data_IF_023448619922
#
_entry.id   IF_023448619922
#
_cell.length_a   1.000
_cell.length_b   1.000
_cell.length_c   1.000
_cell.angle_alpha   90.00
_cell.angle_beta   90.00
_cell.angle_gamma   90.00
#
_symmetry.space_group_name_H-M   'P 1'
#
loop_
_entity.id
_entity.type
_entity.pdbx_description
1 polymer ?
#
# COMPACT_ATOMS: atom_id res chain seq x y z
N UNK A 1 14.92 5.46 3.09
CA UNK A 1 14.27 6.46 2.12
C UNK A 1 13.09 6.93 2.31
N UNK A 2 12.52 7.58 1.25
CA UNK A 2 11.20 7.86 1.09
C UNK A 2 10.20 7.59 -0.08
N UNK A 3 9.23 7.35 -0.44
CA UNK A 3 8.37 7.63 -1.53
C UNK A 3 6.68 8.35 -0.98
N UNK A 4 6.43 9.07 -1.83
CA UNK A 4 5.33 9.93 -2.08
C UNK A 4 4.26 9.64 -2.73
N UNK A 5 3.43 8.60 -2.48
CA UNK A 5 2.11 8.06 -3.46
C UNK A 5 1.35 8.80 -3.01
N UNK A 6 0.10 8.72 -4.30
CA UNK A 6 -1.27 9.53 -3.79
C UNK A 6 -2.04 7.88 -4.09
N UNK A 7 -2.83 8.12 -2.62
CA UNK A 7 -3.79 6.69 -2.62
C UNK A 7 -4.84 6.58 -3.95
N UNK A 8 -4.75 5.66 -4.24
CA UNK A 8 -6.25 5.39 -5.22
C UNK A 8 -7.41 4.88 -4.67
N UNK A 9 -7.04 3.57 -4.12
CA UNK A 9 -7.74 2.82 -2.79
C UNK A 9 -7.03 2.40 -2.01
N UNK A 10 -7.77 2.07 -0.41
CA UNK A 10 -7.28 1.63 0.59
C UNK A 10 -7.91 0.01 0.76
N UNK A 11 -7.40 -1.03 0.79
CA UNK A 11 -8.47 -1.93 1.25
C UNK A 11 -8.07 -2.45 3.31
N UNK A 12 -6.89 -2.18 3.00
CA UNK A 12 -6.56 -2.95 4.78
C UNK A 12 -5.44 -1.57 5.32
N UNK A 13 -6.72 -0.78 5.98
CA UNK A 13 -5.49 0.52 6.88
C UNK A 13 -5.10 0.26 8.21
N UNK A 14 -5.42 -0.75 8.70
CA UNK A 14 -5.15 -0.94 10.05
C UNK A 14 -5.11 -0.11 10.88
N UNK A 15 -3.94 0.43 11.50
CA UNK A 15 -3.63 1.77 12.50
C UNK A 15 -3.34 3.04 11.54
N UNK A 16 -3.17 2.56 10.62
CA UNK A 16 -3.08 4.08 9.22
C UNK A 16 -3.87 4.74 9.37
N UNK A 17 -3.13 6.01 9.65
CA UNK A 17 -3.78 7.13 9.60
C UNK A 17 -3.56 8.22 8.35
N UNK A 18 -4.20 7.79 7.57
CA UNK A 18 -4.81 8.40 6.29
C UNK A 18 -5.92 9.43 6.41
N UNK A 19 -5.49 10.64 5.51
CA UNK A 19 -6.52 12.06 5.52
C UNK A 19 -7.23 11.43 4.43
N UNK A 20 -8.81 12.01 5.45
CA UNK A 20 -9.93 12.00 4.60
C UNK A 20 -10.33 13.42 3.53
N UNK A 21 -10.50 13.07 2.60
CA UNK A 21 -10.92 11.79 1.74
C UNK A 21 -9.52 11.28 1.07
N UNK A 22 -9.88 9.51 1.81
CA UNK A 22 -9.04 8.80 1.26
C UNK A 22 -8.42 8.57 0.22
N UNK A 23 -9.39 9.09 -0.67
CA UNK A 23 -9.09 8.68 -2.42
C UNK A 23 -7.91 10.42 -2.97
N UNK A 24 -7.06 10.43 -3.27
CA UNK A 24 -6.36 11.26 -3.69
C UNK A 24 -5.36 11.60 -2.82
N UNK A 25 -5.79 11.44 -1.01
CA UNK A 25 -4.79 11.27 -0.22
C UNK A 25 -3.64 11.35 -0.70
N UNK A 26 -2.34 12.15 0.27
CA UNK A 26 -0.87 11.83 0.07
C UNK A 26 -0.24 11.29 0.71
N UNK A 27 0.03 9.94 0.91
CA UNK A 27 0.86 8.97 1.69
C UNK A 27 2.38 8.94 1.85
N UNK A 28 3.25 9.07 2.86
CA UNK A 28 4.63 9.02 3.05
C UNK A 28 5.00 7.36 2.96
N UNK A 29 5.40 7.02 2.27
CA UNK A 29 6.17 5.40 2.60
C UNK A 29 7.56 5.59 2.79
N UNK A 30 7.97 5.03 3.89
CA UNK A 30 9.41 4.33 4.31
C UNK A 30 9.72 3.17 3.49
N UNK A 31 10.69 3.54 2.39
CA UNK A 31 11.34 2.39 1.70
C UNK A 31 12.85 2.09 1.98
N UNK A 32 13.40 1.02 2.85
CA UNK A 32 14.45 0.83 3.51
C UNK A 32 15.38 0.35 2.10
N UNK A 33 15.13 -0.01 1.26
CA UNK A 33 15.71 -0.50 0.33
C UNK A 33 14.99 0.54 -1.48
N UNK A 34 16.27 1.02 -2.35
CA UNK A 34 15.73 1.90 -2.76
C UNK A 34 15.61 1.47 -4.42
N UNK A 35 16.08 -0.11 -4.55
CA UNK A 35 16.04 -0.47 -5.63
C UNK A 35 14.92 -2.12 -5.60
N UNK A 36 14.26 -2.05 -4.64
CA UNK A 36 13.78 -2.92 -4.04
C UNK A 36 12.49 -2.77 -3.14
N UNK A 37 11.22 -2.19 -3.56
CA UNK A 37 10.13 -2.84 -5.12
C UNK A 37 10.61 -1.45 -6.03
N UNK A 38 10.90 -1.80 -7.26
CA UNK A 38 11.34 -0.93 -8.33
C UNK A 38 9.96 -0.40 -8.66
N UNK A 39 9.86 1.05 -8.24
CA UNK A 39 8.49 2.07 -8.22
C UNK A 39 8.82 2.67 -9.30
N UNK A 40 8.29 2.62 -10.62
CA UNK A 40 8.53 4.34 -11.42
C UNK A 40 7.28 5.04 -11.12
N UNK A 41 7.80 6.11 -10.95
CA UNK A 41 7.48 7.75 -11.21
C UNK A 41 5.75 7.63 -12.11
N UNK A 42 4.78 7.87 -12.07
CA UNK A 42 3.87 7.90 -13.08
C UNK A 42 3.07 7.08 -13.33
N UNK A 43 3.76 5.42 -12.54
CA UNK A 43 2.83 4.42 -12.43
C UNK A 43 1.86 4.30 -11.08
N UNK A 44 0.82 3.16 -11.57
CA UNK A 44 -0.17 3.24 -10.13
C UNK A 44 0.30 1.45 -9.82
N UNK A 45 0.04 1.26 -8.61
CA UNK A 45 0.94 -0.11 -8.18
C UNK A 45 0.23 0.16 -7.11
N UNK A 46 -0.24 -1.74 -6.40
CA UNK A 46 -0.52 -2.91 -5.12
C UNK A 46 0.54 -2.32 -4.96
N UNK A 47 0.40 -2.10 -3.21
CA UNK A 47 1.36 -2.21 -2.19
C UNK A 47 0.91 -2.52 -1.10
N UNK A 48 1.44 -3.44 -0.80
CA UNK A 48 1.39 -3.91 0.71
C UNK A 48 2.47 -4.02 1.64
N UNK A 49 2.20 -3.28 2.43
CA UNK A 49 3.53 -3.19 3.14
C UNK A 49 2.72 -3.40 4.82
N UNK A 50 3.49 -2.76 6.03
CA UNK A 50 3.29 -2.83 7.00
C UNK A 50 3.35 -1.48 7.84
N UNK A 51 2.55 -1.43 9.01
CA UNK A 51 3.10 -0.44 10.27
C UNK A 51 3.90 -0.27 10.78
N UNK A 52 4.49 0.85 11.01
CA UNK A 52 5.74 0.75 11.80
C UNK A 52 5.19 0.76 13.40
N UNK A 53 5.57 0.69 14.44
CA UNK A 53 5.48 0.96 15.78
C UNK A 53 5.03 2.27 16.70
N UNK A 54 5.08 3.35 15.92
CA UNK A 54 4.98 4.77 15.34
C UNK A 54 4.21 5.14 14.29
N UNK A 55 3.09 4.02 14.07
CA UNK A 55 2.06 4.87 12.71
C UNK A 55 2.88 5.08 11.44
N UNK A 56 4.05 4.95 11.05
CA UNK A 56 4.38 5.11 10.02
C UNK A 56 4.50 3.76 9.16
N UNK A 57 4.20 4.76 7.44
CA UNK A 57 4.05 3.27 6.09
C UNK A 57 5.08 2.82 6.39
N UNK A 58 5.60 1.30 6.05
CA UNK A 58 7.22 0.76 6.13
C UNK A 58 6.73 -0.09 4.75
N UNK A 59 7.11 -0.26 3.90
CA UNK A 59 7.63 -1.03 2.41
C UNK A 59 8.40 -1.88 2.40
N UNK A 60 8.61 -2.64 2.52
CA UNK A 60 9.98 -3.85 3.19
C UNK A 60 9.91 -4.32 1.66
N UNK A 61 11.16 -4.93 1.34
CA UNK A 61 12.06 -5.21 0.17
C UNK A 61 11.31 -6.62 -0.44
N UNK A 62 10.85 -7.25 0.51
CA UNK A 62 10.09 -8.28 0.72
C UNK A 62 8.01 -8.12 -0.04
N UNK A 63 7.87 -6.73 0.26
CA UNK A 63 6.75 -6.44 0.36
C UNK A 63 6.23 -7.07 -0.93
N UNK A 64 4.92 -7.18 -0.75
CA UNK A 64 3.77 -7.56 -2.11
C UNK A 64 3.51 -6.06 -3.17
N UNK A 65 4.42 -6.14 -4.39
CA UNK A 65 4.54 -4.99 -5.00
C UNK A 65 4.41 -5.27 -6.11
N UNK A 66 3.11 -4.99 -6.81
CA UNK A 66 2.58 -5.23 -8.31
C UNK A 66 2.12 -4.12 -8.81
N UNK A 67 2.28 -3.78 -10.56
CA UNK A 67 1.30 -3.09 -11.41
C UNK A 67 0.09 -3.17 -10.88
N UNK A 68 -0.76 -1.90 -10.89
CA UNK A 68 -2.28 -1.99 -10.51
C UNK A 68 -2.63 -2.02 -12.30
N UNK A 69 -4.07 -3.25 -11.62
CA UNK A 69 -4.85 -3.74 -13.02
C UNK A 69 -6.14 -3.33 -12.48
N UNK A 70 -7.54 -2.86 -13.31
CA UNK A 70 -8.65 -2.94 -12.98
C UNK A 70 -9.42 -4.27 -11.88
N UNK A 71 -8.61 -5.16 -12.41
CA UNK A 71 -9.67 -6.12 -12.07
C UNK A 71 -8.82 -7.22 -10.63
N UNK A 72 -7.81 -6.14 -10.05
CA UNK A 72 -7.03 -6.47 -8.70
C UNK A 72 -8.31 -5.08 -7.60
N UNK A 73 -8.58 -4.47 -8.42
CA UNK A 73 -9.62 -3.79 -7.08
C UNK A 73 -10.64 -4.80 -6.83
N UNK A 74 -11.69 -5.15 -7.82
CA UNK A 74 -12.48 -6.13 -7.02
C UNK A 74 -12.40 -7.31 -6.13
N UNK A 75 -10.93 -7.45 -6.68
CA UNK A 75 -10.44 -8.80 -6.02
C UNK A 75 -9.99 -8.56 -4.37
N UNK A 76 -9.06 -7.20 -3.94
CA UNK A 76 -8.37 -6.92 -3.15
C UNK A 76 -9.87 -6.24 -2.42
N UNK A 77 -10.67 -5.68 -2.80
CA UNK A 77 -12.53 -5.18 -2.11
C UNK A 77 -13.18 -6.30 -1.28
N UNK A 78 -13.21 -7.22 -2.52
CA UNK A 78 -13.73 -8.82 -1.78
C UNK A 78 -12.67 -9.75 -0.91
N UNK A 79 -11.00 -9.06 -1.12
CA UNK A 79 -10.34 -9.90 0.42
C UNK A 79 -10.63 -9.21 1.60
N UNK A 80 -10.46 -7.75 1.25
CA UNK A 80 -10.72 -6.86 2.60
C UNK A 80 -11.78 -7.15 3.72
N UNK A 81 -12.67 -7.87 2.71
CA UNK A 81 -14.14 -8.22 3.45
C UNK A 81 -14.55 -9.21 4.28
N UNK A 82 -13.54 -10.44 4.07
CA UNK A 82 -13.52 -11.52 4.53
C UNK A 82 -11.84 -12.20 5.64
N UNK A 83 -12.23 -12.39 6.33
CA UNK A 83 -11.16 -12.61 7.66
C UNK A 83 -10.56 -13.47 6.39
N UNK A 84 -9.13 -13.29 6.59
CA UNK A 84 -7.67 -14.58 6.01
C UNK A 84 -8.39 -15.67 6.83
N UNK A 85 -7.81 -16.65 6.28
CA UNK A 85 -7.61 -18.09 6.67
C UNK A 85 -5.81 -18.03 7.00
N UNK A 86 -5.46 -18.12 8.19
CA UNK A 86 -4.18 -18.22 9.05
C UNK A 86 -4.12 -19.98 9.01
N UNK A 87 -3.15 -20.43 8.08
CA UNK A 87 -3.18 -21.78 7.92
C UNK A 87 -1.59 -21.73 8.37
#
# INVERSE_FOLDING_TARGET
GWAVVSVLSLYKSGGLGVPQPTKGATLRLQLPCRLCPALKKGSSYVLMGRLEGDGGALLPPEAFVVPYRPQQQQVLGNLSKKPCRET
#
